data_IF_046758742993
#
_entry.id   IF_046758742993
#
_cell.length_a   1.000
_cell.length_b   1.000
_cell.length_c   1.000
_cell.angle_alpha   90.00
_cell.angle_beta   90.00
_cell.angle_gamma   90.00
#
_symmetry.space_group_name_H-M   'P 1'
#
loop_
_entity.id
_entity.type
_entity.pdbx_description
1 polymer ?
#
# COMPACT_ATOMS: atom_id res chain seq x y z
N UNK A 1 3.47 -26.32 30.24
CA UNK A 1 3.46 -27.09 28.92
C UNK A 1 4.68 -25.88 28.03
N UNK A 2 5.78 -26.20 27.91
CA UNK A 2 6.81 -25.00 27.31
C UNK A 2 6.68 -25.29 25.80
N UNK A 3 6.30 -23.94 25.28
CA UNK A 3 6.39 -23.33 24.16
C UNK A 3 7.88 -23.41 23.50
N UNK A 4 7.86 -24.51 23.30
CA UNK A 4 9.92 -24.79 22.31
C UNK A 4 9.70 -23.46 21.28
N UNK A 5 9.91 -22.43 21.17
CA UNK A 5 10.25 -21.79 20.20
C UNK A 5 11.37 -22.06 19.25
N UNK A 6 11.39 -22.92 18.82
CA UNK A 6 12.11 -23.44 17.51
C UNK A 6 11.66 -22.36 16.84
N UNK A 7 12.57 -21.89 16.56
CA UNK A 7 12.99 -20.50 14.79
C UNK A 7 12.42 -21.66 14.02
N UNK A 8 10.91 -20.89 13.33
CA UNK A 8 10.27 -21.51 12.25
C UNK A 8 11.14 -20.69 11.52
N UNK A 9 12.00 -22.16 10.62
CA UNK A 9 12.64 -21.41 9.54
C UNK A 9 11.31 -21.68 8.11
N UNK A 10 10.70 -20.54 8.88
CA UNK A 10 9.85 -19.50 7.63
C UNK A 10 10.18 -19.33 6.43
N UNK A 11 10.58 -19.80 5.40
CA UNK A 11 11.23 -18.72 3.96
C UNK A 11 11.95 -17.80 4.13
N UNK A 12 12.85 -17.98 4.56
CA UNK A 12 13.97 -16.84 5.03
C UNK A 12 14.56 -16.16 3.71
N UNK A 13 13.64 -15.73 2.66
CA UNK A 13 13.91 -15.35 1.50
C UNK A 13 15.07 -14.19 1.76
N UNK A 14 16.52 -14.65 1.98
CA UNK A 14 16.97 -13.56 2.11
C UNK A 14 16.83 -12.60 0.62
N UNK A 15 16.86 -11.36 1.21
CA UNK A 15 17.06 -10.77 0.05
C UNK A 15 18.06 -9.30 0.74
N UNK A 16 19.30 -8.77 -0.30
CA UNK A 16 20.00 -7.72 0.48
C UNK A 16 19.88 -6.47 -0.49
N UNK A 17 18.98 -5.98 -0.50
CA UNK A 17 18.82 -4.54 -1.52
C UNK A 17 20.04 -3.24 -1.05
N UNK A 18 20.83 -3.24 0.02
CA UNK A 18 21.85 -2.59 0.47
C UNK A 18 23.04 -2.91 -0.70
N UNK A 19 23.09 -4.32 -0.67
CA UNK A 19 24.21 -5.00 -1.51
C UNK A 19 24.11 -5.33 -2.71
N UNK A 20 23.01 -6.33 -3.10
CA UNK A 20 22.52 -6.53 -4.36
C UNK A 20 21.85 -5.15 -5.39
N UNK A 21 22.62 -4.68 -5.70
CA UNK A 21 22.14 -3.26 -6.55
C UNK A 21 22.41 -3.42 -7.61
N UNK A 22 22.51 -4.93 -8.48
CA UNK A 22 22.23 -5.48 -9.61
C UNK A 22 20.75 -5.30 -10.58
N UNK A 23 19.78 -5.33 -9.55
CA UNK A 23 18.46 -4.77 -10.62
C UNK A 23 18.20 -2.86 -10.88
N UNK A 24 19.46 -2.60 -9.88
CA UNK A 24 19.17 -1.01 -10.61
C UNK A 24 20.89 -0.41 -11.24
N UNK A 25 22.13 -1.42 -11.68
CA UNK A 25 22.88 -1.03 -12.09
C UNK A 25 22.58 -1.65 -13.77
N UNK A 26 22.38 -2.99 -13.53
CA UNK A 26 21.88 -3.75 -15.06
C UNK A 26 20.85 -3.18 -15.67
N UNK A 27 20.63 -2.44 -17.08
CA UNK A 27 19.44 -2.07 -17.24
C UNK A 27 18.71 -3.05 -18.10
N UNK A 28 17.71 -3.42 -17.65
CA UNK A 28 16.42 -4.34 -18.41
C UNK A 28 16.72 -5.73 -17.66
N UNK A 29 17.34 -5.93 -16.94
CA UNK A 29 16.94 -7.04 -15.39
C UNK A 29 16.32 -7.06 -14.89
N UNK A 30 15.39 -5.59 -14.16
CA UNK A 30 14.24 -5.55 -13.73
C UNK A 30 12.82 -6.04 -14.78
N UNK A 31 12.86 -5.75 -16.15
CA UNK A 31 12.09 -5.98 -17.10
C UNK A 31 12.16 -7.39 -17.40
N UNK A 32 13.50 -8.56 -17.52
CA UNK A 32 13.41 -9.56 -17.64
C UNK A 32 12.87 -10.77 -16.59
N UNK A 33 13.16 -10.07 -15.16
CA UNK A 33 12.65 -10.89 -14.13
C UNK A 33 10.89 -10.21 -14.04
N UNK A 34 10.47 -9.32 -13.80
CA UNK A 34 9.35 -9.28 -14.36
C UNK A 34 8.53 -10.32 -15.34
N UNK A 35 9.07 -10.08 -16.52
CA UNK A 35 8.47 -10.78 -17.49
C UNK A 35 8.43 -12.38 -16.95
N UNK A 36 9.95 -13.03 -16.53
CA UNK A 36 9.52 -14.29 -15.97
C UNK A 36 8.55 -14.83 -14.83
N UNK A 37 8.17 -13.47 -14.26
CA UNK A 37 7.29 -13.39 -12.81
C UNK A 37 5.83 -13.37 -13.86
N UNK A 38 6.05 -12.76 -15.07
CA UNK A 38 3.99 -13.08 -15.93
C UNK A 38 4.34 -14.36 -16.40
N UNK A 39 5.39 -15.07 -16.91
CA UNK A 39 5.36 -16.54 -17.38
C UNK A 39 4.52 -17.33 -15.78
N UNK A 40 5.59 -17.42 -15.04
CA UNK A 40 4.68 -18.13 -14.05
C UNK A 40 3.67 -18.17 -13.21
N UNK A 41 2.88 -16.29 -13.39
CA UNK A 41 1.86 -16.16 -13.02
C UNK A 41 0.75 -16.90 -13.92
N UNK A 42 1.13 -16.82 -15.50
CA UNK A 42 0.77 -17.30 -16.48
C UNK A 42 0.43 -18.65 -16.33
N UNK A 43 1.39 -19.87 -16.05
CA UNK A 43 0.99 -21.16 -15.81
C UNK A 43 0.72 -21.02 -14.49
N UNK A 44 0.76 -20.95 -13.38
CA UNK A 44 0.12 -20.69 -12.08
C UNK A 44 -1.32 -20.67 -12.14
N UNK A 45 -1.71 -20.39 -13.55
CA UNK A 45 -3.32 -19.91 -13.92
C UNK A 45 -3.77 -18.52 -12.93
N UNK A 46 -3.00 -17.96 -12.76
CA UNK A 46 -3.01 -16.27 -12.19
C UNK A 46 -3.32 -16.20 -10.83
N UNK A 47 -3.23 -15.33 -10.38
CA UNK A 47 -3.44 -15.15 -8.70
C UNK A 47 -4.90 -15.49 -8.32
N UNK A 48 -5.37 -16.38 -8.79
CA UNK A 48 -6.71 -16.89 -8.60
C UNK A 48 -7.36 -17.51 -7.28
N UNK A 49 -6.20 -17.25 -6.58
CA UNK A 49 -6.20 -17.39 -5.00
C UNK A 49 -6.58 -15.88 -4.94
N UNK A 50 -7.44 -15.18 -3.66
CA UNK A 50 -7.34 -13.99 -3.18
C UNK A 50 -5.92 -14.08 -2.34
N UNK A 51 -5.50 -12.69 -2.30
CA UNK A 51 -4.33 -13.03 -1.13
C UNK A 51 -4.88 -13.19 -0.18
N UNK A 52 -4.99 -14.33 0.38
CA UNK A 52 -5.23 -15.05 1.74
C UNK A 52 -3.83 -14.22 2.96
N UNK A 53 -3.05 -13.60 2.45
CA UNK A 53 -2.80 -12.52 3.96
C UNK A 53 -3.66 -12.50 4.81
N UNK A 54 -3.21 -13.01 5.90
CA UNK A 54 -4.02 -12.61 7.16
C UNK A 54 -4.27 -11.16 7.80
N UNK A 55 -3.25 -10.21 7.15
CA UNK A 55 -3.26 -8.75 7.45
C UNK A 55 -3.44 -8.12 6.22
N UNK A 56 -3.80 -9.01 5.18
CA UNK A 56 -4.84 -8.14 3.98
C UNK A 56 -6.18 -7.82 4.62
N UNK A 57 -6.76 -6.85 4.41
CA UNK A 57 -8.47 -6.74 4.83
C UNK A 57 -9.16 -7.44 3.53
N UNK A 58 -10.03 -8.06 4.34
CA UNK A 58 -10.50 -9.04 3.30
C UNK A 58 -11.36 -7.74 2.22
N UNK A 59 -11.29 -7.78 0.84
CA UNK A 59 -12.18 -7.15 0.17
C UNK A 59 -13.58 -7.23 0.67
N UNK A 60 -14.25 -6.49 0.80
CA UNK A 60 -15.06 -5.78 0.88
C UNK A 60 -16.60 -6.27 0.26
N UNK A 61 -16.40 -7.13 0.20
CA UNK A 61 -17.51 -8.28 -0.53
C UNK A 61 -18.56 -8.48 0.06
N UNK A 62 -19.00 -7.85 1.52
CA UNK A 62 -19.77 -7.33 2.46
C UNK A 62 -20.70 -6.69 1.66
N UNK A 63 -22.05 -7.04 1.54
CA UNK A 63 -23.28 -6.64 1.26
C UNK A 63 -23.48 -5.21 1.86
N UNK A 64 -23.03 -3.82 2.11
CA UNK A 64 -23.19 -2.61 2.98
C UNK A 64 -24.37 -2.42 3.83
N UNK A 65 -25.53 -3.07 3.49
CA UNK A 65 -26.39 -3.03 4.06
C UNK A 65 -27.06 -4.73 4.67
N UNK A 66 -26.37 -5.56 4.42
CA UNK A 66 -27.05 -6.74 4.87
C UNK A 66 -27.92 -6.59 5.68
N UNK A 67 -27.94 -5.90 7.30
CA UNK A 67 -29.02 -6.14 7.91
C UNK A 67 -30.33 -4.86 7.63
N UNK A 68 -30.71 -4.61 6.03
CA UNK A 68 -31.44 -3.47 5.94
C UNK A 68 -31.58 -3.42 4.29
N UNK A 69 -32.78 -4.60 4.00
CA UNK A 69 -33.21 -5.23 2.20
C UNK A 69 -33.41 -3.47 2.13
N UNK A 70 -34.28 -2.85 2.06
CA UNK A 70 -34.09 -1.93 1.77
C UNK A 70 -33.19 -0.93 1.38
N UNK A 71 -32.41 -0.73 2.10
CA UNK A 71 -30.79 0.32 1.73
C UNK A 71 -30.55 -0.42 0.27
N UNK A 72 -30.39 -1.46 0.89
CA UNK A 72 -29.89 -2.53 -0.65
C UNK A 72 -30.46 -2.40 -1.46
N UNK A 73 -31.88 -2.16 -1.54
CA UNK A 73 -32.59 -1.86 -2.79
C UNK A 73 -32.49 -0.38 -3.26
N UNK A 74 -32.67 0.23 -2.32
CA UNK A 74 -32.71 2.17 -2.64
C UNK A 74 -30.61 2.09 -3.31
N UNK A 75 -29.59 1.58 -2.65
CA UNK A 75 -28.41 1.37 -3.21
C UNK A 75 -28.59 0.92 -5.20
N UNK A 76 -29.49 0.31 -5.45
CA UNK A 76 -29.73 -0.56 -6.43
C UNK A 76 -30.49 0.38 -7.47
N UNK A 77 -31.41 0.83 -6.95
CA UNK A 77 -32.14 1.98 -7.53
C UNK A 77 -31.30 3.02 -7.98
N UNK A 78 -30.91 3.30 -7.01
CA UNK A 78 -29.90 4.97 -7.00
C UNK A 78 -29.44 5.52 -8.76
N UNK A 79 -29.14 4.42 -9.28
CA UNK A 79 -28.23 4.69 -10.77
C UNK A 79 -29.38 5.17 -11.85
N UNK A 80 -30.75 4.55 -11.54
CA UNK A 80 -32.18 4.67 -12.44
C UNK A 80 -32.72 5.74 -11.63
N UNK A 81 -32.46 6.21 -10.44
CA UNK A 81 -33.11 7.03 -9.98
C UNK A 81 -32.92 7.95 -9.21
N UNK A 82 -32.00 9.09 -9.16
CA UNK A 82 -31.77 9.66 -8.44
C UNK A 82 -32.67 10.77 -7.44
N UNK A 83 -31.84 10.52 -6.43
CA UNK A 83 -33.22 11.15 -5.17
C UNK A 83 -33.69 12.94 -5.38
N UNK A 84 -34.94 12.71 -5.11
CA UNK A 84 -35.66 14.12 -5.83
C UNK A 84 -34.64 15.19 -4.92
N UNK A 85 -34.41 16.53 -5.48
CA UNK A 85 -33.54 17.09 -4.39
C UNK A 85 -34.70 17.86 -3.28
N UNK A 86 -34.31 18.14 -2.27
CA UNK A 86 -35.04 18.40 -1.11
C UNK A 86 -36.06 19.72 -1.74
N UNK A 87 -36.87 19.67 -1.31
CA UNK A 87 -38.01 20.57 -2.10
C UNK A 87 -37.70 22.00 -0.81
N UNK A 88 -37.32 23.15 -1.56
CA UNK A 88 -37.30 24.49 -1.43
C UNK A 88 -38.70 25.43 -1.08
N UNK A 89 -39.82 25.11 -2.06
CA UNK A 89 -40.98 26.06 -2.19
C UNK A 89 -41.22 26.08 -0.82
N UNK A 90 -40.98 25.55 0.41
CA UNK A 90 -41.54 25.27 1.86
C UNK A 90 -40.44 26.54 2.41
N UNK A 91 -39.74 27.17 2.08
CA UNK A 91 -38.87 27.93 2.62
C UNK A 91 -38.82 29.67 1.74
N UNK A 92 -39.77 29.30 0.49
CA UNK A 92 -40.32 30.76 -0.29
C UNK A 92 -41.75 30.86 0.54
N UNK A 93 -42.31 32.15 0.48
CA UNK A 93 -43.93 32.25 0.10
C UNK A 93 -44.53 32.73 -0.76
N UNK A 94 -44.76 31.51 -1.74
CA UNK A 94 -45.40 31.63 -3.04
C UNK A 94 -46.58 32.73 -2.73
N UNK A 95 -47.08 33.87 -3.16
CA UNK A 95 -48.09 34.53 -3.17
C UNK A 95 -49.56 33.33 -4.18
N UNK A 96 -50.74 33.32 -3.72
CA UNK A 96 -51.44 32.77 -4.59
C UNK A 96 -51.64 33.49 -5.84
N UNK A 97 -51.29 32.66 -7.35
CA UNK A 97 -51.02 32.76 -8.20
C UNK A 97 -53.14 33.23 -9.05
N UNK A 98 -52.93 34.35 -8.94
CA UNK A 98 -54.56 35.34 -9.61
C UNK A 98 -55.46 35.47 -8.41
N UNK A 99 -56.47 36.57 -9.13
CA UNK A 99 -57.72 36.64 -8.44
C UNK A 99 -58.68 35.67 -8.34
N UNK A 100 -58.60 34.50 -8.35
CA UNK A 100 -59.16 33.38 -8.72
C UNK A 100 -58.87 31.86 -7.52
N UNK A 101 -57.99 32.25 -6.68
CA UNK A 101 -57.36 31.44 -5.61
C UNK A 101 -58.17 30.78 -4.89
N UNK A 102 -58.23 29.53 -4.59
CA UNK A 102 -59.09 28.73 -4.22
C UNK A 102 -58.96 28.72 -2.53
N UNK A 103 -60.20 28.68 -1.76
CA UNK A 103 -59.93 28.76 -0.21
C UNK A 103 -58.97 28.20 0.45
N UNK A 104 -58.73 26.74 0.35
CA UNK A 104 -57.89 26.13 0.04
C UNK A 104 -56.30 26.68 0.17
N UNK A 105 -56.19 27.03 -1.34
CA UNK A 105 -54.83 27.85 -1.55
C UNK A 105 -54.44 28.79 -0.77
N UNK A 106 -55.23 29.53 -0.18
CA UNK A 106 -54.97 30.58 0.55
C UNK A 106 -55.49 30.33 2.08
N UNK A 107 -55.55 28.98 2.48
CA UNK A 107 -55.53 28.25 4.11
C UNK A 107 -53.57 27.67 4.18
N UNK A 108 -53.44 27.40 3.08
CA UNK A 108 -52.30 26.73 2.90
C UNK A 108 -50.88 27.95 2.60
N UNK A 109 -51.11 28.59 2.54
CA UNK A 109 -50.27 30.17 1.96
C UNK A 109 -50.30 30.83 3.39
N UNK A 110 -51.39 30.90 3.92
CA UNK A 110 -51.36 31.04 5.39
C UNK A 110 -50.51 30.56 6.61
N UNK A 111 -50.53 29.29 6.68
CA UNK A 111 -50.41 28.30 7.32
C UNK A 111 -48.64 28.50 6.83
N UNK A 112 -48.46 28.57 5.84
CA UNK A 112 -46.86 28.45 5.37
C UNK A 112 -46.35 29.60 6.26
N UNK A 113 -46.83 30.91 5.93
CA UNK A 113 -46.83 31.94 6.29
C UNK A 113 -46.51 32.15 7.50
N UNK A 114 -47.18 31.35 8.83
CA UNK A 114 -47.23 31.09 10.08
C UNK A 114 -45.87 30.59 10.13
N UNK A 115 -46.17 29.48 9.84
CA UNK A 115 -44.94 28.24 9.60
C UNK A 115 -43.75 29.17 10.01
N UNK A 116 -42.98 29.86 8.49
CA UNK A 116 -42.21 30.88 8.53
C UNK A 116 -42.17 32.10 9.69
N UNK A 117 -42.70 32.18 9.87
CA UNK A 117 -42.48 33.58 11.03
C UNK A 117 -41.55 32.78 12.43
N UNK A 118 -42.45 31.44 12.94
CA UNK A 118 -42.09 30.93 13.78
C UNK A 118 -40.59 30.74 13.33
N UNK A 119 -40.16 29.51 12.08
CA UNK A 119 -38.65 29.87 12.13
C UNK A 119 -37.85 30.98 11.92
N UNK A 120 -38.21 32.08 11.84
CA UNK A 120 -37.50 33.38 11.74
C UNK A 120 -37.32 33.83 13.06
N UNK A 121 -38.48 33.71 14.16
CA UNK A 121 -38.30 33.90 15.39
C UNK A 121 -37.22 32.86 15.84
N UNK A 122 -37.35 31.65 15.96
CA UNK A 122 -36.55 30.86 16.14
C UNK A 122 -35.06 31.03 15.15
N UNK A 123 -34.59 31.48 14.13
CA UNK A 123 -33.38 31.72 13.90
C UNK A 123 -32.97 32.90 14.51
N UNK A 124 -33.80 34.15 14.67
CA UNK A 124 -33.27 35.43 15.79
C UNK A 124 -32.56 34.89 16.94
N UNK A 125 -33.77 34.19 17.52
CA UNK A 125 -32.52 33.42 18.91
C UNK A 125 -31.38 32.57 18.52
N UNK A 126 -31.27 31.84 17.97
CA UNK A 126 -30.34 31.21 17.39
C UNK A 126 -28.89 31.98 16.68
N UNK A 127 -29.03 33.29 16.10
CA UNK A 127 -28.49 34.47 15.68
C UNK A 127 -27.65 35.20 17.01
N UNK A 128 -28.95 35.63 17.88
CA UNK A 128 -28.45 35.95 19.49
C UNK A 128 -27.19 35.15 20.02
N UNK A 129 -27.44 33.70 20.17
CA UNK A 129 -26.66 33.09 20.74
C UNK A 129 -25.41 32.73 20.06
N UNK A 130 -25.63 32.53 18.61
CA UNK A 130 -23.91 32.92 17.91
C UNK A 130 -23.52 33.93 17.82
N UNK A 131 -24.07 35.26 17.87
CA UNK A 131 -23.53 36.66 18.44
C UNK A 131 -23.03 36.56 20.16
N UNK A 132 -23.63 36.47 20.89
CA UNK A 132 -22.97 36.09 22.06
C UNK A 132 -21.64 34.81 22.00
N UNK A 133 -22.16 33.71 21.80
CA UNK A 133 -20.72 32.74 22.14
C UNK A 133 -20.02 32.26 20.70
N UNK A 134 -20.80 31.89 19.61
CA UNK A 134 -19.88 32.07 18.07
C UNK A 134 -18.39 32.38 18.42
N UNK A 135 -18.12 33.08 18.46
CA UNK A 135 -16.65 33.96 18.60
C UNK A 135 -15.42 33.19 19.78
N UNK A 136 -16.16 32.94 20.46
CA UNK A 136 -15.58 31.75 21.46
C UNK A 136 -15.53 30.52 21.52
N UNK A 137 -16.65 29.88 20.93
CA UNK A 137 -16.67 28.58 20.40
C UNK A 137 -15.79 28.25 19.50
N UNK A 138 -15.94 28.88 18.32
CA UNK A 138 -14.52 29.19 17.18
C UNK A 138 -13.43 28.90 17.93
N UNK A 139 -12.40 29.81 18.45
CA UNK A 139 -11.67 29.97 19.24
C UNK A 139 -11.03 28.81 19.59
N UNK A 140 -12.16 28.08 20.55
CA UNK A 140 -12.16 26.55 21.19
C UNK A 140 -11.45 26.04 20.62
N UNK A 141 -12.74 26.10 19.18
CA UNK A 141 -12.54 24.93 18.09
C UNK A 141 -11.36 25.05 17.39
N UNK A 142 -10.50 26.08 16.97
CA UNK A 142 -9.56 26.05 16.50
C UNK A 142 -8.26 25.52 17.33
N UNK A 143 -8.01 26.45 18.64
CA UNK A 143 -6.96 25.24 19.28
C UNK A 143 -7.48 24.11 19.58
N UNK A 144 -8.63 23.53 19.47
CA UNK A 144 -8.16 22.11 19.49
C UNK A 144 -8.07 21.33 18.08
N UNK A 145 -8.30 21.83 17.30
CA UNK A 145 -8.07 21.76 15.62
C UNK A 145 -6.35 21.64 15.53
N UNK A 146 -5.37 23.02 16.65
CA UNK A 146 -4.11 23.11 16.32
C UNK A 146 -3.39 21.91 17.32
N UNK A 147 -4.43 21.74 18.20
CA UNK A 147 -3.49 20.82 19.64
C UNK A 147 -3.55 19.24 18.46
N UNK A 148 -4.47 18.93 17.69
CA UNK A 148 -4.68 17.91 16.85
C UNK A 148 -3.61 18.00 16.02
N UNK A 149 -3.68 18.57 15.09
CA UNK A 149 -2.51 18.91 14.05
C UNK A 149 -1.06 18.48 15.07
N UNK A 150 -0.62 19.69 15.83
CA UNK A 150 0.44 19.24 16.42
C UNK A 150 1.28 17.63 16.70
N UNK A 151 -0.11 17.01 17.62
CA UNK A 151 0.03 15.43 17.63
C UNK A 151 0.41 14.57 16.86
N UNK A 152 -0.77 14.97 15.54
CA UNK A 152 -0.16 14.08 14.80
C UNK A 152 0.98 14.23 13.90
N UNK A 153 1.40 15.02 13.41
CA UNK A 153 2.69 15.65 13.20
C UNK A 153 3.67 15.23 13.93
N UNK A 154 3.70 15.47 15.39
CA UNK A 154 4.71 14.71 16.33
C UNK A 154 4.67 12.77 15.97
N UNK A 155 3.69 12.47 15.58
CA UNK A 155 3.51 10.95 15.15
C UNK A 155 3.91 10.87 14.43
N UNK A 156 3.47 11.41 13.18
CA UNK A 156 4.49 11.22 12.21
C UNK A 156 5.76 11.59 11.83
N UNK A 157 6.62 12.31 12.47
CA UNK A 157 7.82 12.64 13.00
C UNK A 157 8.29 11.38 13.34
N UNK A 158 7.60 10.96 14.97
CA UNK A 158 8.47 9.75 15.94
C UNK A 158 8.28 8.77 14.73
N UNK A 159 7.05 8.40 13.95
CA UNK A 159 7.34 7.41 13.12
C UNK A 159 8.28 7.44 11.60
N UNK A 160 8.17 8.26 11.36
CA UNK A 160 9.42 8.39 10.59
C UNK A 160 10.88 8.48 10.66
N UNK A 161 11.03 8.80 11.81
CA UNK A 161 12.78 8.30 12.84
C UNK A 161 12.51 6.72 13.26
N UNK A 162 11.72 6.40 13.78
CA UNK A 162 11.34 4.61 13.60
C UNK A 162 11.92 4.28 12.20
N UNK A 163 11.31 4.30 11.36
CA UNK A 163 11.50 3.66 9.89
C UNK A 163 12.82 4.05 9.63
N UNK A 164 13.47 5.33 9.91
CA UNK A 164 15.37 5.34 9.73
C UNK A 164 15.85 4.47 10.62
N UNK A 165 15.33 4.44 11.99
CA UNK A 165 16.16 3.68 12.27
C UNK A 165 16.10 2.39 12.18
N UNK A 166 15.18 2.04 11.87
CA UNK A 166 14.99 0.25 11.27
C UNK A 166 16.12 0.51 10.15
N UNK A 167 15.79 1.43 9.07
CA UNK A 167 16.41 1.27 7.73
C UNK A 167 18.03 1.13 8.18
N UNK A 168 18.65 1.88 9.12
CA UNK A 168 19.81 2.25 9.33
C UNK A 168 19.99 0.65 10.30
N UNK A 169 19.25 -0.08 11.31
CA UNK A 169 19.60 -1.25 11.50
C UNK A 169 19.69 -2.25 10.53
N UNK A 170 18.94 -2.27 9.52
CA UNK A 170 19.31 -2.80 7.96
C UNK A 170 19.99 -3.04 7.28
N UNK A 171 20.72 -1.36 6.79
CA UNK A 171 21.87 -1.39 6.22
C UNK A 171 23.33 -1.81 6.83
N UNK A 172 22.98 -1.85 8.25
CA UNK A 172 24.07 -2.18 8.89
C UNK A 172 24.12 -3.59 9.44
N UNK A 173 23.06 -4.15 9.23
CA UNK A 173 23.19 -6.00 8.99
C UNK A 173 23.65 -6.22 7.47
N UNK A 174 23.02 -5.95 7.14
CA UNK A 174 23.51 -6.30 5.53
C UNK A 174 24.96 -5.50 5.41
N UNK A 175 25.53 -4.63 5.46
CA UNK A 175 26.90 -4.28 5.57
C UNK A 175 28.15 -5.37 6.10
N UNK A 176 27.55 -5.92 7.64
CA UNK A 176 28.65 -6.64 8.29
C UNK A 176 28.18 -7.92 7.02
N UNK A 177 26.98 -8.60 7.30
CA UNK A 177 27.05 -10.03 5.89
C UNK A 177 27.69 -9.83 4.84
N UNK A 178 27.92 -8.90 4.23
CA UNK A 178 28.57 -8.56 3.02
C UNK A 178 30.11 -8.80 3.03
N UNK A 179 30.72 -8.67 3.87
CA UNK A 179 32.21 -8.56 4.73
C UNK A 179 32.57 -10.18 4.24
N UNK A 180 31.37 -11.46 5.00
CA UNK A 180 32.39 -12.50 4.71
C UNK A 180 31.46 -12.94 3.39
N UNK A 181 30.73 -12.85 2.52
CA UNK A 181 30.25 -13.02 1.20
C UNK A 181 30.94 -12.69 0.18
N UNK A 182 32.10 -11.67 0.10
CA UNK A 182 32.96 -10.89 -0.80
C UNK A 182 33.53 -11.56 -0.29
N UNK A 183 34.71 -12.18 1.23
CA UNK A 183 35.18 -12.71 1.56
C UNK A 183 35.70 -14.54 1.00
N UNK A 184 34.12 -15.12 0.31
CA UNK A 184 33.72 -16.35 0.48
C UNK A 184 33.64 -16.63 -0.90
N UNK A 185 33.60 -15.44 -1.74
CA UNK A 185 33.56 -15.07 -3.28
C UNK A 185 34.78 -15.06 -4.12
N UNK A 186 35.74 -13.78 -3.44
CA UNK A 186 37.29 -13.71 -3.29
C UNK A 186 38.03 -15.79 -2.93
N UNK A 187 37.94 -15.87 -2.13
CA UNK A 187 38.21 -17.51 -1.99
C UNK A 187 37.82 -18.55 -3.05
N UNK A 188 36.47 -18.56 -3.53
CA UNK A 188 36.12 -19.23 -4.47
C UNK A 188 36.76 -18.95 -5.82
N UNK A 189 36.58 -17.57 -6.12
CA UNK A 189 37.42 -17.48 -7.40
C UNK A 189 38.72 -18.01 -7.58
N UNK A 190 39.68 -17.58 -6.52
CA UNK A 190 40.88 -17.91 -6.08
C UNK A 190 40.93 -19.43 -6.50
N UNK A 191 40.10 -20.38 -5.63
CA UNK A 191 40.30 -22.03 -5.84
C UNK A 191 40.03 -22.55 -7.00
N UNK A 192 39.03 -21.93 -7.96
CA UNK A 192 38.56 -21.92 -9.23
C UNK A 192 39.46 -21.41 -9.95
N UNK A 193 40.08 -20.81 -10.37
CA UNK A 193 41.57 -20.30 -10.72
C UNK A 193 42.39 -21.33 -10.38
N UNK A 194 43.38 -21.35 -9.53
CA UNK A 194 43.99 -22.36 -8.94
C UNK A 194 43.71 -24.06 -9.64
N UNK A 195 42.92 -24.55 -9.53
CA UNK A 195 41.93 -25.78 -9.85
C UNK A 195 42.71 -25.53 -11.41
N UNK A 196 41.77 -24.40 -12.30
CA UNK A 196 41.90 -24.00 -13.75
C UNK A 196 43.77 -24.44 -14.27
N UNK A 197 44.32 -23.60 -13.25
CA UNK A 197 45.77 -23.81 -13.35
C UNK A 197 46.27 -25.31 -13.48
N UNK A 198 45.86 -25.55 -12.24
CA UNK A 198 46.76 -26.83 -11.77
C UNK A 198 46.14 -27.94 -13.04
N UNK A 199 44.89 -27.82 -13.48
CA UNK A 199 44.31 -28.91 -15.02
C UNK A 199 45.09 -28.29 -15.68
N UNK A 200 45.05 -27.08 -16.35
CA UNK A 200 46.26 -26.40 -17.34
C UNK A 200 47.29 -27.25 -17.19
N UNK A 201 48.07 -26.73 -15.87
CA UNK A 201 49.86 -28.00 -16.11
C UNK A 201 49.69 -29.37 -16.26
N UNK A 202 48.47 -29.73 -15.90
CA UNK A 202 48.66 -31.42 -16.04
C UNK A 202 48.51 -31.72 -17.41
N UNK A 203 47.78 -31.11 -18.19
CA UNK A 203 47.93 -31.12 -19.54
C UNK A 203 48.46 -30.95 -20.42
N UNK A 204 49.21 -29.63 -19.93
CA UNK A 204 50.72 -29.43 -20.77
C UNK A 204 51.36 -30.75 -20.63
N UNK A 205 51.89 -30.81 -19.12
CA UNK A 205 52.53 -31.56 -18.66
C UNK A 205 52.18 -33.38 -19.62
N UNK A 206 51.25 -33.53 -19.56
CA UNK A 206 50.63 -35.10 -20.09
C UNK A 206 51.32 -35.10 -21.80
N UNK A 207 51.07 -33.83 -22.56
CA UNK A 207 51.76 -33.33 -23.63
C UNK A 207 52.33 -33.38 -23.88
N UNK A 208 54.07 -33.15 -22.41
CA UNK A 208 55.12 -32.94 -23.25
C UNK A 208 55.49 -35.06 -23.08
N UNK A 209 54.70 -35.45 -21.68
CA UNK A 209 55.44 -37.07 -21.54
C UNK A 209 55.07 -38.06 -22.84
N UNK A 210 54.05 -37.54 -23.20
CA UNK A 210 53.32 -38.07 -24.88
C UNK A 210 54.07 -37.55 -26.05
N UNK A 211 54.71 -36.80 -26.31
CA UNK A 211 55.96 -36.27 -26.94
C UNK A 211 57.14 -37.33 -26.95
N UNK A 212 57.71 -37.17 -25.58
CA UNK A 212 58.75 -37.93 -24.84
C UNK A 212 58.80 -39.45 -24.79
N UNK A 213 57.37 -39.90 -24.65
CA UNK A 213 56.89 -41.57 -25.32
C UNK A 213 57.36 -41.39 -26.91
N UNK A 214 57.11 -40.47 -27.85
CA UNK A 214 56.84 -40.73 -28.69
C UNK A 214 58.69 -40.92 -29.35
N UNK A 215 59.60 -40.09 -29.00
CA UNK A 215 60.74 -40.21 -29.07
C UNK A 215 61.73 -40.57 -28.45
N UNK A 216 61.47 -41.93 -27.64
CA UNK A 216 61.78 -43.09 -26.77
C UNK A 216 61.35 -44.23 -27.74
N UNK A 217 59.86 -44.32 -28.49
CA UNK A 217 59.71 -45.19 -29.21
C UNK A 217 60.61 -44.99 -30.70
N UNK A 218 60.51 -43.57 -31.17
CA UNK A 218 61.72 -43.35 -32.08
C UNK A 218 62.91 -43.90 -32.00
N UNK A 219 63.45 -43.82 -31.08
CA UNK A 219 64.86 -44.26 -30.76
C UNK A 219 65.23 -45.71 -30.17
N UNK A 220 64.40 -46.38 -30.09
CA UNK A 220 64.21 -48.04 -30.34
C UNK A 220 64.83 -48.43 -28.83
N UNK A 221 64.23 -47.75 -27.65
CA UNK A 221 65.01 -48.42 -26.55
C UNK A 221 63.33 -49.09 -26.05
N UNK A 222 63.30 -50.48 -26.24
CA UNK A 222 62.52 -51.23 -25.63
C UNK A 222 62.95 -51.25 -24.20
#
# INVERSE_FOLDING_TARGET
MAFSNTPTYGDLIDSLPYIDRDLEDIPGLREKAESLIQVELKESGGLTGKVDHPRMPKELDQDLFSNSPALTALLQDYPTKPLSAIDTSRYQLPMPSSDEATEEEWKAASDNARAQLEHLNIRQINLSLLSQHGSNAHLIHNHLLESEAKRLEAAVESLKAHVVDINRKRKNAQTDASQPINRLNSQWNQLISSTLQTELANTALEAEVEELRKKERALGLS
#
